data_IF_678357131513
#
_entry.id   IF_678357131513
#
_cell.length_a   1.000
_cell.length_b   1.000
_cell.length_c   1.000
_cell.angle_alpha   90.00
_cell.angle_beta   90.00
_cell.angle_gamma   90.00
#
_symmetry.space_group_name_H-M   'P 1'
#
loop_
_entity.id
_entity.type
_entity.pdbx_description
1 polymer ?
#
# COMPACT_ATOMS: atom_id res chain seq x y z
N UNK A 1 -11.95 -22.27 13.39
CA UNK A 1 -11.90 -22.17 13.39
C UNK A 1 -10.87 -21.89 13.25
N UNK A 2 -10.76 -21.52 13.16
CA UNK A 2 -10.18 -21.32 12.67
C UNK A 2 -9.76 -21.14 11.54
N UNK A 3 -9.31 -20.46 10.83
CA UNK A 3 -9.29 -20.82 10.25
C UNK A 3 -8.87 -20.77 9.60
N UNK A 4 -8.52 -20.19 9.28
CA UNK A 4 -7.39 -20.09 9.20
C UNK A 4 -7.27 -19.72 8.32
N UNK A 5 -7.24 -19.68 8.14
CA UNK A 5 -6.74 -19.28 7.63
C UNK A 5 -6.04 -19.05 6.84
N UNK A 6 -5.54 -18.42 6.52
CA UNK A 6 -5.40 -18.33 5.77
C UNK A 6 -4.45 -17.17 5.22
N UNK A 7 -4.15 -17.25 4.83
CA UNK A 7 -3.52 -16.68 4.89
C UNK A 7 -3.87 -15.26 4.06
N UNK A 8 -4.01 -15.19 4.92
CA UNK A 8 -4.02 -14.46 4.60
C UNK A 8 -3.43 -13.26 3.79
N UNK A 9 -3.70 -13.21 2.50
CA UNK A 9 -3.61 -12.49 1.32
C UNK A 9 -4.49 -10.77 1.72
N UNK A 10 -5.29 -10.41 2.61
CA UNK A 10 -5.91 -9.30 3.13
C UNK A 10 -5.26 -8.27 2.70
N UNK A 11 -5.89 -7.59 1.52
CA UNK A 11 -5.47 -6.02 1.86
C UNK A 11 -5.44 -5.44 2.91
N UNK A 12 -4.25 -4.40 3.19
CA UNK A 12 -4.78 -3.63 4.30
C UNK A 12 -4.85 -2.19 3.75
N UNK A 13 -5.44 -1.24 5.01
CA UNK A 13 -5.69 0.06 4.12
C UNK A 13 -4.66 0.84 5.14
N UNK A 14 -3.97 1.89 4.59
CA UNK A 14 -3.41 2.74 5.60
C UNK A 14 -3.93 4.20 5.09
N UNK A 15 -3.43 5.49 5.99
CA UNK A 15 -4.15 6.98 6.04
C UNK A 15 -2.83 7.22 6.12
N UNK A 16 -2.80 8.62 4.46
CA UNK A 16 -1.80 8.89 4.34
C UNK A 16 -1.58 10.20 5.41
N UNK A 17 -0.32 10.43 5.94
CA UNK A 17 -0.55 11.24 7.06
C UNK A 17 0.47 12.81 6.29
N UNK A 18 0.21 13.82 6.38
CA UNK A 18 0.73 14.89 6.51
C UNK A 18 2.76 14.91 6.00
N UNK A 19 2.79 14.95 4.84
CA UNK A 19 4.34 15.11 4.38
C UNK A 19 4.79 13.59 3.73
N UNK A 20 3.67 12.89 3.89
CA UNK A 20 3.93 11.29 3.60
C UNK A 20 4.21 11.41 2.09
N UNK A 21 4.85 10.20 1.47
CA UNK A 21 5.27 10.03 -0.06
C UNK A 21 4.90 8.68 -0.23
N UNK A 22 4.19 8.81 -1.51
CA UNK A 22 3.79 7.03 -2.15
C UNK A 22 5.15 6.32 -1.68
N UNK A 23 6.43 6.83 -2.13
CA UNK A 23 7.34 6.00 -1.97
C UNK A 23 7.83 5.76 -0.78
N UNK A 24 7.22 6.60 0.45
CA UNK A 24 7.97 6.08 1.79
C UNK A 24 6.38 5.87 2.48
N UNK A 25 5.19 5.20 2.03
CA UNK A 25 4.58 4.21 2.51
C UNK A 25 5.01 3.03 1.77
N UNK A 26 4.62 2.86 0.53
CA UNK A 26 5.51 1.61 -0.19
C UNK A 26 6.52 1.06 0.47
N UNK A 27 7.74 1.74 1.24
CA UNK A 27 8.90 1.15 1.51
C UNK A 27 8.39 0.56 2.85
N UNK A 28 7.58 0.88 3.22
CA UNK A 28 7.55 1.23 4.83
C UNK A 28 6.55 -0.46 4.79
N UNK A 29 5.06 -0.39 4.23
CA UNK A 29 4.53 -1.16 4.22
C UNK A 29 4.39 -2.49 2.78
N UNK A 30 5.09 -2.31 1.88
CA UNK A 30 5.62 -3.98 1.15
C UNK A 30 7.80 -3.49 1.07
N UNK A 31 8.07 -3.56 2.44
CA UNK A 31 9.24 -3.67 2.60
C UNK A 31 9.82 -5.11 2.48
N UNK A 32 9.10 -5.94 1.86
CA UNK A 32 9.42 -7.49 1.03
C UNK A 32 9.99 -7.10 -0.37
N UNK A 33 9.52 -6.61 -1.31
CA UNK A 33 9.81 -5.61 -2.87
C UNK A 33 10.66 -4.54 -2.68
N UNK A 34 11.09 -4.01 -4.30
CA UNK A 34 11.95 -3.23 -4.15
C UNK A 34 10.90 -2.02 -4.57
N UNK A 35 11.06 -0.43 -3.79
CA UNK A 35 10.41 0.63 -3.19
C UNK A 35 10.10 0.88 -4.75
N UNK A 36 10.28 0.87 -6.00
CA UNK A 36 9.60 1.33 -7.29
C UNK A 36 8.31 0.16 -7.07
N UNK A 37 9.03 -0.97 -7.45
CA UNK A 37 7.74 -1.73 -7.68
C UNK A 37 6.90 -1.69 -7.07
N UNK A 38 6.88 -1.60 -5.60
CA UNK A 38 5.69 -1.49 -4.47
C UNK A 38 5.17 -0.43 -4.52
N UNK A 39 5.56 0.95 -4.97
CA UNK A 39 4.97 2.25 -5.70
C UNK A 39 4.10 1.35 -6.96
N UNK A 40 4.37 0.94 -7.55
CA UNK A 40 3.66 0.80 -8.78
C UNK A 40 2.64 -0.13 -8.26
N UNK A 41 2.87 -1.08 -7.48
CA UNK A 41 1.43 -1.81 -7.30
C UNK A 41 0.83 -1.46 -6.43
N UNK A 42 0.58 -0.30 -5.55
CA UNK A 42 0.03 0.48 -4.69
C UNK A 42 -0.73 1.47 -6.05
N UNK A 43 -0.25 1.98 -6.80
CA UNK A 43 -1.11 2.93 -7.49
C UNK A 43 -2.02 2.29 -8.33
N UNK A 44 -1.24 0.48 -8.92
CA UNK A 44 -2.76 0.09 -9.47
C UNK A 44 -3.65 -0.79 -8.80
N UNK A 45 -3.42 -0.67 -7.38
CA UNK A 45 -4.75 -0.65 -6.44
C UNK A 45 -5.48 0.14 -6.31
N UNK A 46 -4.96 1.16 -6.30
CA UNK A 46 -5.56 2.29 -5.79
C UNK A 46 -6.21 3.07 -7.27
N UNK A 47 -5.45 2.75 -8.35
CA UNK A 47 -6.39 3.56 -9.78
C UNK A 47 -5.93 4.79 -10.10
N UNK A 48 -4.31 5.25 -9.32
CA UNK A 48 -3.86 6.70 -9.25
C UNK A 48 -2.74 6.76 -10.47
N UNK A 49 -3.37 8.19 -10.47
CA UNK A 49 -2.95 7.96 -12.47
C UNK A 49 -1.25 8.49 -11.82
N UNK A 50 -0.65 8.81 -10.88
CA UNK A 50 0.09 9.14 -10.53
C UNK A 50 0.75 8.77 -8.98
N UNK A 51 1.92 9.29 -8.46
CA UNK A 51 2.45 8.82 -7.24
C UNK A 51 1.88 10.06 -6.39
N UNK A 52 1.34 10.83 -6.90
CA UNK A 52 0.53 11.94 -5.77
C UNK A 52 -0.20 11.44 -4.49
N UNK A 53 0.27 11.70 -3.42
CA UNK A 53 -0.89 11.63 -2.83
C UNK A 53 -1.17 12.86 -1.47
N UNK A 54 -2.30 12.52 -0.84
CA UNK A 54 -2.53 13.96 -0.06
C UNK A 54 -3.28 13.21 1.31
N UNK A 55 -2.58 14.13 2.51
CA UNK A 55 -3.09 13.52 3.73
C UNK A 55 -4.27 13.77 3.99
N UNK A 56 -4.86 12.17 4.63
CA UNK A 56 -5.97 11.72 4.87
C UNK A 56 -6.45 10.96 3.96
N UNK A 57 -6.05 11.09 2.53
CA UNK A 57 -6.19 9.75 1.74
C UNK A 57 -6.42 8.37 2.49
N UNK A 58 -6.85 7.59 1.85
CA UNK A 58 -7.14 6.28 2.15
C UNK A 58 -5.97 5.73 0.66
N UNK A 59 -5.36 4.91 1.65
CA UNK A 59 -4.71 3.71 0.20
C UNK A 59 -4.99 2.39 0.59
N UNK A 60 -5.15 1.92 -0.62
CA UNK A 60 -5.42 0.05 -0.20
C UNK A 60 -3.98 -0.07 -0.45
N UNK A 61 -3.28 -1.53 0.66
CA UNK A 61 -2.36 -1.73 0.09
C UNK A 61 -2.53 -2.94 -0.33
N UNK A 62 -1.91 -3.62 -1.47
CA UNK A 62 -2.16 -5.10 -1.80
C UNK A 62 -1.40 -5.81 -1.26
N UNK A 63 -1.83 -6.83 -1.11
CA UNK A 63 -0.98 -8.40 -0.40
C UNK A 63 0.51 -8.47 -1.03
N UNK A 64 1.38 -8.19 -0.61
CA UNK A 64 2.60 -9.09 -1.39
C UNK A 64 2.64 -10.28 -2.67
#
# INVERSE_FOLDING_TARGET
TMAFGGPAATPQTVTVEPGQTLGQIAATELSDVPTREAVTRIQLANDLPSSHVHAGQTLTIPAP
#
